data_IF_037998051496
#
_entry.id   IF_037998051496
#
_cell.length_a   1.000
_cell.length_b   1.000
_cell.length_c   1.000
_cell.angle_alpha   90.00
_cell.angle_beta   90.00
_cell.angle_gamma   90.00
#
_symmetry.space_group_name_H-M   'P 1'
#
loop_
_entity.id
_entity.type
_entity.pdbx_description
1 polymer ?
#
# COMPACT_ATOMS: atom_id res chain seq x y z
N UNK A 1 -21.57 44.82 15.41
CA UNK A 1 -21.45 43.33 16.06
C UNK A 1 -21.43 42.57 14.88
N UNK A 2 -19.98 42.15 15.18
CA UNK A 2 -19.33 41.21 13.76
C UNK A 2 -19.48 39.66 14.35
N UNK A 3 -20.25 38.54 13.85
CA UNK A 3 -19.86 37.59 14.03
C UNK A 3 -18.84 37.42 13.43
N UNK A 4 -18.22 36.70 14.62
CA UNK A 4 -16.57 36.53 14.35
C UNK A 4 -17.24 34.58 14.05
N UNK A 5 -17.55 34.35 12.33
CA UNK A 5 -17.68 33.42 12.16
C UNK A 5 -16.59 32.29 12.10
N UNK A 6 -15.66 31.98 12.99
CA UNK A 6 -14.39 31.37 13.69
C UNK A 6 -14.85 30.04 12.71
N UNK A 7 -14.51 29.49 11.58
CA UNK A 7 -14.72 28.03 11.17
C UNK A 7 -14.25 27.27 11.85
N UNK A 8 -14.73 26.81 12.62
CA UNK A 8 -14.10 25.39 13.79
C UNK A 8 -13.59 24.59 12.70
N UNK A 9 -12.20 24.62 12.36
CA UNK A 9 -11.76 23.28 11.67
C UNK A 9 -11.60 22.15 12.39
N UNK A 10 -12.58 20.81 11.65
CA UNK A 10 -13.06 19.80 12.09
C UNK A 10 -11.71 19.21 12.89
N UNK A 11 -12.06 19.03 14.27
CA UNK A 11 -10.69 18.53 15.38
C UNK A 11 -10.36 16.56 14.72
N UNK A 12 -9.37 16.33 14.42
CA UNK A 12 -8.94 15.06 14.17
C UNK A 12 -9.08 14.38 15.37
N UNK A 13 -9.96 13.11 15.02
CA UNK A 13 -9.55 12.39 16.36
C UNK A 13 -8.73 11.17 16.54
N UNK A 14 -8.43 10.81 17.72
CA UNK A 14 -7.21 9.85 18.03
C UNK A 14 -7.34 8.76 16.36
N UNK A 15 -8.18 8.61 15.83
CA UNK A 15 -8.54 7.93 14.98
C UNK A 15 -7.85 7.73 14.10
N UNK A 16 -7.54 8.69 13.67
CA UNK A 16 -6.24 9.02 12.06
C UNK A 16 -4.90 8.63 12.55
N UNK A 17 -4.38 8.90 13.99
CA UNK A 17 -3.02 8.52 14.32
C UNK A 17 -2.78 7.34 14.30
N UNK A 18 -4.06 6.11 14.79
CA UNK A 18 -3.81 4.73 15.34
C UNK A 18 -3.80 4.30 14.00
N UNK A 19 -4.81 4.85 12.83
CA UNK A 19 -5.30 3.80 11.18
C UNK A 19 -4.15 4.36 10.43
N UNK A 20 -3.12 5.42 10.84
CA UNK A 20 -2.14 6.33 9.67
C UNK A 20 -1.21 5.12 10.48
N UNK A 21 -0.52 5.11 11.89
CA UNK A 21 0.50 4.15 11.94
C UNK A 21 0.67 3.12 11.38
N UNK A 22 -0.46 2.11 11.55
CA UNK A 22 -1.35 0.84 11.22
C UNK A 22 -0.73 0.67 10.26
N UNK A 23 -1.57 2.03 8.82
CA UNK A 23 -1.18 1.93 7.69
C UNK A 23 0.31 2.40 7.07
N UNK A 24 1.14 2.64 8.21
CA UNK A 24 2.83 2.95 7.71
C UNK A 24 3.15 1.80 7.79
N UNK A 25 3.40 1.07 9.11
CA UNK A 25 3.50 -0.04 9.46
C UNK A 25 3.12 -1.48 8.20
N UNK A 26 2.19 -1.28 8.02
CA UNK A 26 1.63 -2.56 6.94
C UNK A 26 2.47 -2.09 5.37
N UNK A 27 2.09 -0.98 5.00
CA UNK A 27 3.33 -0.73 4.04
C UNK A 27 4.29 -0.47 4.10
N UNK A 28 5.33 -0.60 4.93
CA UNK A 28 6.62 -0.17 5.19
C UNK A 28 7.30 -1.79 5.12
N UNK A 29 6.35 -2.89 5.48
CA UNK A 29 6.81 -4.51 5.08
C UNK A 29 6.83 -4.24 3.86
N UNK A 30 5.56 -3.61 3.12
CA UNK A 30 5.68 -4.28 2.29
C UNK A 30 7.02 -3.64 1.01
N UNK A 31 7.15 -2.18 1.59
CA UNK A 31 8.50 -1.77 0.86
C UNK A 31 9.83 -1.90 1.17
N UNK A 32 9.90 -2.91 2.25
CA UNK A 32 11.03 -3.44 2.92
C UNK A 32 10.99 -4.63 2.69
N UNK A 33 9.68 -5.59 1.74
CA UNK A 33 10.09 -6.98 1.06
C UNK A 33 10.42 -6.47 -0.53
N UNK A 34 9.96 -5.51 -0.99
CA UNK A 34 10.37 -4.63 -2.05
C UNK A 34 11.89 -4.56 -2.41
N UNK A 35 12.45 -4.30 -1.48
CA UNK A 35 13.84 -3.69 -1.61
C UNK A 35 14.81 -4.63 -1.49
N UNK A 36 14.39 -6.02 -0.60
CA UNK A 36 15.17 -6.87 -0.19
C UNK A 36 15.18 -7.75 -1.20
N UNK A 37 14.09 -8.01 -1.63
CA UNK A 37 13.68 -8.88 -2.96
C UNK A 37 14.24 -8.32 -4.46
N UNK A 38 14.58 -6.86 -4.88
CA UNK A 38 14.84 -5.61 -5.60
C UNK A 38 16.73 -6.01 -5.89
N UNK A 39 17.16 -5.94 -4.52
CA UNK A 39 18.02 -5.76 -4.45
C UNK A 39 18.99 -7.20 -3.73
N UNK A 40 18.07 -8.74 -4.13
CA UNK A 40 18.45 -9.60 -3.94
C UNK A 40 19.43 -10.02 -2.53
N UNK A 41 18.61 -9.36 -1.69
CA UNK A 41 19.17 -9.97 -0.18
C UNK A 41 19.31 -11.21 -0.06
N UNK A 42 20.57 -11.82 0.08
CA UNK A 42 20.57 -13.32 0.66
C UNK A 42 20.03 -13.60 1.53
N UNK A 43 20.18 -13.24 2.63
CA UNK A 43 19.45 -13.19 3.82
C UNK A 43 17.87 -13.57 4.29
N UNK A 44 17.88 -12.65 3.17
CA UNK A 44 16.14 -11.89 3.79
C UNK A 44 15.56 -13.28 2.64
N UNK A 45 16.17 -13.65 1.38
CA UNK A 45 15.69 -14.65 0.05
C UNK A 45 16.07 -16.02 0.58
N UNK A 46 16.91 -16.30 1.02
CA UNK A 46 17.28 -17.74 1.94
C UNK A 46 16.46 -18.58 2.29
N UNK A 47 15.13 -18.43 2.79
CA UNK A 47 13.60 -19.01 2.98
C UNK A 47 13.17 -19.59 1.92
N UNK A 48 13.15 -18.47 0.71
CA UNK A 48 12.30 -19.04 -0.75
C UNK A 48 13.12 -20.45 -1.52
N UNK A 49 12.18 -21.03 -2.53
CA UNK A 49 12.66 -22.14 -3.01
C UNK A 49 13.64 -21.40 -4.31
N UNK A 50 14.26 -22.19 -5.03
CA UNK A 50 14.77 -21.28 -6.37
C UNK A 50 14.43 -21.27 -7.41
N UNK A 51 12.91 -21.65 -7.75
CA UNK A 51 12.47 -22.03 -8.96
C UNK A 51 11.13 -20.89 -8.74
N UNK A 52 11.05 -19.87 -7.22
CA UNK A 52 10.54 -18.69 -6.88
C UNK A 52 11.30 -17.31 -7.26
N UNK A 53 12.41 -17.63 -6.70
CA UNK A 53 13.73 -16.71 -6.37
C UNK A 53 13.85 -16.41 -8.16
N UNK A 54 14.37 -17.27 -9.45
CA UNK A 54 14.36 -17.54 -10.73
C UNK A 54 12.74 -16.83 -11.82
N UNK A 55 11.98 -17.06 -11.72
CA UNK A 55 10.71 -16.56 -11.55
C UNK A 55 10.66 -15.01 -11.44
N UNK A 56 10.72 -14.33 -10.05
CA UNK A 56 10.66 -13.11 -9.60
C UNK A 56 11.89 -12.48 -10.19
N UNK A 57 12.97 -12.81 -10.46
CA UNK A 57 14.25 -12.21 -11.18
C UNK A 57 13.92 -12.17 -12.98
N UNK A 58 12.94 -13.05 -13.32
CA UNK A 58 12.67 -13.23 -14.53
C UNK A 58 11.54 -12.20 -14.95
N UNK A 59 11.06 -11.52 -14.33
CA UNK A 59 9.87 -10.45 -14.51
C UNK A 59 10.46 -9.67 -15.06
N UNK A 60 9.49 -9.19 -16.49
CA UNK A 60 10.06 -7.71 -16.43
C UNK A 60 10.12 -6.57 -15.61
N UNK A 61 10.94 -5.53 -15.89
CA UNK A 61 11.01 -4.15 -15.27
C UNK A 61 9.53 -3.66 -15.19
N UNK A 62 8.57 -3.77 -15.90
CA UNK A 62 7.58 -3.37 -15.83
C UNK A 62 6.64 -3.89 -14.59
N UNK A 63 6.68 -5.15 -14.73
CA UNK A 63 5.54 -5.84 -13.41
C UNK A 63 6.37 -5.28 -11.94
N UNK A 64 7.83 -5.12 -11.49
CA UNK A 64 8.44 -4.32 -10.34
C UNK A 64 8.15 -3.14 -10.54
N UNK A 65 7.68 -2.30 -11.51
CA UNK A 65 7.46 -1.07 -11.61
C UNK A 65 5.97 -0.83 -10.79
N UNK A 66 5.05 -1.93 -11.38
CA UNK A 66 3.88 -1.89 -10.83
C UNK A 66 4.14 -2.05 -9.53
N UNK A 67 4.25 -3.52 -8.90
CA UNK A 67 4.66 -3.51 -7.57
C UNK A 67 5.31 -2.72 -6.71
N UNK A 68 6.06 -1.57 -7.26
CA UNK A 68 6.54 -0.70 -6.56
C UNK A 68 5.56 0.72 -6.40
N UNK A 69 4.89 0.84 -7.22
CA UNK A 69 3.45 1.87 -7.10
C UNK A 69 2.90 1.22 -5.69
N UNK A 70 2.40 0.01 -5.95
CA UNK A 70 1.56 -0.63 -4.70
C UNK A 70 2.32 -0.21 -3.79
N UNK A 71 3.44 -0.50 -3.10
CA UNK A 71 4.06 -0.73 -1.88
C UNK A 71 4.20 1.16 -1.42
N UNK A 72 4.89 1.74 -2.07
CA UNK A 72 5.49 2.85 -2.37
C UNK A 72 4.29 3.88 -2.37
N UNK A 73 3.13 3.61 -3.12
CA UNK A 73 2.14 4.73 -3.02
C UNK A 73 1.31 4.41 -1.33
N UNK A 74 1.45 3.22 -1.31
CA UNK A 74 0.47 2.89 0.48
C UNK A 74 1.52 3.34 1.74
N UNK A 75 2.87 3.31 1.14
CA UNK A 75 3.99 3.91 2.37
C UNK A 75 3.42 5.78 2.03
N UNK A 76 3.88 6.01 1.10
CA UNK A 76 3.39 7.54 1.09
C UNK A 76 2.24 8.20 1.09
N UNK A 77 1.08 7.15 0.82
CA UNK A 77 -0.09 7.30 1.02
C UNK A 77 -0.70 7.59 2.73
N UNK A 78 0.42 6.58 3.95
CA UNK A 78 0.61 6.48 4.88
C UNK A 78 0.59 7.90 5.57
N UNK A 79 2.14 7.84 4.94
CA UNK A 79 2.42 9.23 5.85
C UNK A 79 1.78 10.27 5.64
N UNK A 80 1.04 10.93 4.73
CA UNK A 80 0.78 11.30 3.77
C UNK A 80 -1.09 11.73 4.68
N UNK A 81 -1.59 10.43 5.35
CA UNK A 81 -2.53 10.49 6.24
C UNK A 81 -1.79 11.00 7.34
N UNK A 82 -0.98 10.62 8.24
CA UNK A 82 -0.40 11.24 9.44
C UNK A 82 -0.23 12.81 8.89
N UNK A 83 0.30 13.25 8.63
CA UNK A 83 0.31 14.46 7.99
C UNK A 83 -0.80 15.24 7.60
N UNK A 84 -1.77 14.60 7.41
CA UNK A 84 -3.47 15.10 7.17
C UNK A 84 -3.59 15.64 5.52
N UNK A 85 -2.67 15.28 4.81
CA UNK A 85 -2.75 15.60 3.42
C UNK A 85 -4.18 15.11 2.46
N UNK A 86 -4.38 15.89 1.88
CA UNK A 86 -5.13 15.33 0.90
C UNK A 86 -4.67 14.51 -0.37
N UNK A 87 -3.40 14.35 -0.48
CA UNK A 87 -2.44 13.44 -1.47
C UNK A 87 -2.84 12.15 -1.02
N UNK A 88 -2.97 11.72 0.34
CA UNK A 88 -3.17 10.49 1.01
C UNK A 88 -4.18 9.97 0.26
N UNK A 89 -5.36 10.44 -0.22
CA UNK A 89 -6.33 9.68 -1.27
C UNK A 89 -5.81 9.11 -2.45
N UNK A 90 -5.01 10.42 -3.53
CA UNK A 90 -4.25 10.01 -4.50
C UNK A 90 -3.08 8.90 -4.49
N UNK A 91 -2.50 9.03 -3.32
CA UNK A 91 -1.60 7.99 -3.30
C UNK A 91 -1.69 6.50 -2.83
N UNK A 92 -3.42 6.38 -1.89
CA UNK A 92 -3.56 4.90 -1.91
C UNK A 92 -4.33 4.53 -3.02
N UNK A 93 -4.96 5.16 -3.99
CA UNK A 93 -5.86 5.26 -4.95
C UNK A 93 -4.50 4.53 -6.02
N UNK A 94 -3.62 5.10 -6.14
CA UNK A 94 -2.04 4.72 -6.93
C UNK A 94 -1.32 3.12 -6.31
N UNK A 95 -1.29 3.31 -5.14
CA UNK A 95 -1.49 2.01 -4.28
C UNK A 95 -1.95 0.88 -4.40
N UNK A 96 -3.48 1.07 -4.79
CA UNK A 96 -4.86 -0.18 -5.11
C UNK A 96 -4.55 -0.07 -6.51
N UNK A 97 -4.34 0.62 -7.44
CA UNK A 97 -4.18 0.12 -8.75
C UNK A 97 -2.80 -0.42 -8.83
N UNK A 98 -1.74 -0.33 -8.24
CA UNK A 98 -0.59 -1.01 -8.45
C UNK A 98 -0.83 -2.79 -8.14
N UNK A 99 -1.34 -2.37 -7.04
CA UNK A 99 -1.65 -3.71 -6.09
C UNK A 99 -2.70 -4.76 -6.69
N UNK A 100 -3.75 -4.11 -7.66
CA UNK A 100 -5.23 -4.89 -8.62
C UNK A 100 -4.14 -5.29 -9.74
N UNK A 101 -3.84 -4.46 -10.58
CA UNK A 101 -2.63 -4.86 -11.66
C UNK A 101 -1.95 -6.14 -11.10
N UNK A 102 -0.97 -5.93 -9.87
CA UNK A 102 0.04 -7.22 -9.60
C UNK A 102 -0.67 -8.25 -9.56
N UNK A 103 -2.24 -8.40 -8.77
CA UNK A 103 -2.94 -9.18 -8.40
C UNK A 103 -3.16 -9.79 -9.92
N UNK A 104 -3.92 -8.96 -11.07
CA UNK A 104 -3.87 -9.82 -12.28
C UNK A 104 -2.85 -10.16 -13.10
N UNK A 105 -1.80 -9.81 -12.89
CA UNK A 105 -0.58 -10.54 -13.43
C UNK A 105 -0.81 -11.90 -12.73
N UNK A 106 -0.49 -11.97 -11.11
CA UNK A 106 -0.44 -13.01 -10.52
C UNK A 106 -2.01 -14.51 -10.96
N UNK A 107 -2.98 -13.67 -11.51
CA UNK A 107 -3.81 -14.84 -11.98
C UNK A 107 -3.92 -15.28 -13.22
N UNK A 108 -2.82 -14.39 -13.84
CA UNK A 108 -3.00 -14.86 -15.77
C UNK A 108 -1.31 -15.25 -15.47
N UNK A 109 -0.88 -15.57 -14.55
CA UNK A 109 0.73 -15.89 -14.61
C UNK A 109 0.05 -17.54 -14.23
N UNK A 110 -0.23 -18.47 -15.05
CA UNK A 110 -1.07 -20.15 -15.00
C UNK A 110 0.38 -21.27 -14.39
N UNK A 111 1.91 -20.76 -14.89
CA UNK A 111 2.92 -21.25 -14.75
C UNK A 111 3.05 -20.82 -13.48
N UNK A 112 3.36 -19.52 -12.81
CA UNK A 112 4.19 -19.07 -11.65
C UNK A 112 3.97 -20.41 -10.59
N UNK A 113 5.35 -20.12 -9.84
CA UNK A 113 5.30 -21.41 -8.85
C UNK A 113 4.23 -20.95 -7.64
N UNK A 114 4.07 -21.60 -7.22
CA UNK A 114 3.09 -21.17 -5.79
C UNK A 114 3.37 -21.79 -4.18
N UNK A 115 3.16 -20.78 -3.38
CA UNK A 115 3.63 -21.67 -2.46
C UNK A 115 2.41 -21.62 -1.90
N UNK A 116 2.11 -23.04 -0.94
CA UNK A 116 0.89 -23.24 -0.56
C UNK A 116 0.58 -22.81 0.58
N UNK A 117 -0.62 -22.25 0.65
CA UNK A 117 -1.45 -21.72 1.84
C UNK A 117 -1.40 -19.77 1.47
N UNK A 118 -0.80 -19.75 0.78
CA UNK A 118 -0.39 -18.24 0.36
C UNK A 118 -1.07 -17.82 -0.83
N UNK A 119 -2.69 -18.66 -1.21
CA UNK A 119 -2.99 -18.11 -2.40
C UNK A 119 -4.71 -16.98 -1.95
N UNK A 120 -4.32 -16.62 -1.09
CA UNK A 120 -5.71 -15.99 -0.32
C UNK A 120 -4.78 -14.05 -0.10
N UNK A 121 -3.48 -14.21 0.32
CA UNK A 121 -2.74 -13.39 0.22
C UNK A 121 -2.58 -11.50 -0.60
N UNK A 122 -2.81 -11.88 -1.97
CA UNK A 122 -2.96 -11.06 -2.45
C UNK A 122 -4.56 -10.23 -2.61
N UNK A 123 -5.51 -11.22 -2.46
CA UNK A 123 -6.81 -10.57 -1.89
C UNK A 123 -6.72 -9.50 -0.51
N UNK A 124 -6.09 -10.21 0.43
CA UNK A 124 -5.76 -9.50 1.81
C UNK A 124 -5.21 -7.92 1.83
N UNK A 125 -4.01 -8.14 0.60
CA UNK A 125 -3.70 -6.93 0.12
C UNK A 125 -4.65 -6.12 -0.47
N UNK A 126 -5.23 -6.06 -1.42
CA UNK A 126 -6.54 -5.62 -1.84
C UNK A 126 -7.79 -4.45 -1.11
N UNK A 127 -7.76 -5.94 0.16
CA UNK A 127 -8.92 -5.31 1.07
C UNK A 127 -8.57 -4.29 2.32
N UNK A 128 -7.09 -4.23 2.42
CA UNK A 128 -6.36 -3.55 3.34
C UNK A 128 -6.07 -2.37 2.02
N UNK A 129 -5.78 -1.93 1.19
CA UNK A 129 -5.55 -1.23 0.12
C UNK A 129 -6.87 -0.59 -0.34
N UNK A 130 -7.85 -1.18 0.20
CA UNK A 130 -9.38 -0.49 -0.40
C UNK A 130 -9.90 0.18 1.20
N UNK A 131 -9.68 -0.91 2.12
CA UNK A 131 -9.51 0.26 3.45
C UNK A 131 -9.15 1.37 3.31
N UNK A 132 -7.71 1.41 3.95
CA UNK A 132 -7.19 2.37 3.42
C UNK A 132 -7.66 3.75 2.73
N UNK A 133 -7.64 3.46 1.38
CA UNK A 133 -8.20 4.39 0.44
C UNK A 133 -10.02 5.28 0.91
N UNK A 134 -10.17 4.17 1.54
CA UNK A 134 -11.51 4.45 2.13
C UNK A 134 -11.77 5.51 3.07
N UNK A 135 -11.11 5.07 4.10
CA UNK A 135 -10.58 5.75 5.20
C UNK A 135 -10.05 7.22 4.97
N UNK A 136 -8.94 7.30 3.95
CA UNK A 136 -8.36 8.80 3.85
C UNK A 136 -9.56 9.45 3.12
N UNK A 137 -10.52 8.76 1.98
CA UNK A 137 -10.91 9.87 1.49
C UNK A 137 -12.52 10.37 2.28
N UNK A 138 -12.87 9.38 3.20
CA UNK A 138 -14.13 9.60 4.32
C UNK A 138 -13.31 10.74 4.94
N UNK A 139 -12.21 11.15 5.39
CA UNK A 139 -11.71 11.99 6.24
C UNK A 139 -11.33 13.17 5.01
N UNK A 140 -10.90 13.06 4.13
CA UNK A 140 -10.83 13.93 3.22
C UNK A 140 -12.29 14.58 2.74
N UNK A 141 -13.67 14.18 2.88
CA UNK A 141 -14.89 14.86 3.48
C UNK A 141 -15.14 15.44 4.09
N UNK A 142 -14.69 14.93 5.37
CA UNK A 142 -15.17 15.47 6.75
C UNK A 142 -14.14 16.68 6.91
N UNK A 143 -13.23 17.19 5.64
CA UNK A 143 -12.02 18.37 6.11
C UNK A 143 -11.21 17.85 6.72
N UNK A 144 -11.09 16.77 7.44
CA UNK A 144 -9.91 16.43 8.10
C UNK A 144 -8.81 16.60 7.49
N UNK A 145 -8.32 16.17 6.56
CA UNK A 145 -8.03 16.28 5.38
C UNK A 145 -7.49 17.62 4.83
N UNK A 146 -6.08 18.07 4.40
CA UNK A 146 -6.09 19.54 3.93
C UNK A 146 -4.88 19.39 2.71
#
# INVERSE_FOLDING_TARGET
MTEDTSVIAPKAGWHIWLVGILALFWNAFGCFDFVMTATRNEAYLKPYPQEMLDYWFAMPWWVWAVWALGVFGGFFGAAALLLRSVWAVRLFALSLLGAVISLAIGIMATDAPKMEGAEFFPYVIIAIALVQLGYAWWQMKRGVLR
#
